data_IF_917355183497
#
_entry.id   IF_917355183497
#
_cell.length_a   1.000
_cell.length_b   1.000
_cell.length_c   1.000
_cell.angle_alpha   90.00
_cell.angle_beta   90.00
_cell.angle_gamma   90.00
#
_symmetry.space_group_name_H-M   'P 1'
#
loop_
_entity.id
_entity.type
_entity.pdbx_description
1 polymer ?
#
# COMPACT_ATOMS: atom_id res chain seq x y z
N UNK A 1 5.21 11.35 10.73
CA UNK A 1 4.95 11.27 9.55
C UNK A 1 4.97 11.98 8.45
N UNK A 2 5.19 13.64 8.76
CA UNK A 2 5.66 14.36 7.60
C UNK A 2 6.86 13.89 6.86
N UNK A 3 8.28 12.79 6.97
CA UNK A 3 8.82 12.82 5.98
C UNK A 3 8.03 11.86 5.71
N UNK A 4 7.32 10.45 5.81
CA UNK A 4 6.74 9.62 5.20
C UNK A 4 5.90 9.90 4.24
N UNK A 5 5.40 11.06 4.33
CA UNK A 5 4.96 11.81 2.91
C UNK A 5 5.33 12.90 2.59
N UNK A 6 6.76 12.71 2.38
CA UNK A 6 7.57 13.51 1.56
C UNK A 6 7.43 14.77 1.88
N UNK A 7 7.44 15.29 3.07
CA UNK A 7 7.31 17.00 3.63
C UNK A 7 8.61 17.06 4.21
N UNK A 8 9.41 18.44 3.98
CA UNK A 8 10.52 18.93 4.77
C UNK A 8 10.06 18.78 6.72
N UNK A 9 11.35 18.78 7.18
CA UNK A 9 11.20 19.15 8.59
C UNK A 9 12.92 19.77 8.97
N UNK A 10 12.07 20.68 9.77
CA UNK A 10 13.23 21.79 9.72
C UNK A 10 14.53 21.54 10.30
N UNK A 11 15.22 20.48 11.19
CA UNK A 11 16.04 19.82 11.54
C UNK A 11 16.71 18.49 10.95
N UNK A 12 15.96 18.31 9.66
CA UNK A 12 16.56 16.90 9.17
C UNK A 12 16.70 17.03 7.98
N UNK A 13 17.83 16.61 7.37
CA UNK A 13 18.27 17.02 6.19
C UNK A 13 17.20 15.90 5.27
N UNK A 14 16.92 16.48 4.20
CA UNK A 14 16.43 15.74 2.99
C UNK A 14 16.77 13.88 2.87
N UNK A 15 18.44 14.24 2.52
CA UNK A 15 18.96 13.22 2.20
C UNK A 15 18.76 12.08 3.47
N UNK A 16 19.27 12.35 4.60
CA UNK A 16 18.93 11.93 5.54
C UNK A 16 17.71 10.99 5.96
N UNK A 17 16.30 11.58 5.37
CA UNK A 17 15.13 11.07 5.69
C UNK A 17 14.98 10.06 4.61
N UNK A 18 15.37 10.63 3.02
CA UNK A 18 15.95 9.03 2.00
C UNK A 18 16.10 8.17 2.07
N UNK A 19 17.79 8.63 2.98
CA UNK A 19 18.03 7.20 3.11
C UNK A 19 17.64 6.11 4.15
N UNK A 20 17.01 6.95 5.62
CA UNK A 20 16.19 5.96 6.44
C UNK A 20 15.25 5.30 5.80
N UNK A 21 14.36 6.06 4.50
CA UNK A 21 13.14 5.61 4.23
C UNK A 21 13.77 4.38 3.29
N UNK A 22 14.56 4.71 2.61
CA UNK A 22 15.11 3.67 1.57
C UNK A 22 15.68 2.37 2.75
N UNK A 23 16.71 2.72 3.38
CA UNK A 23 16.83 1.43 4.35
C UNK A 23 15.55 0.48 4.58
N UNK A 24 14.47 1.33 5.00
CA UNK A 24 13.46 0.42 6.03
C UNK A 24 12.69 0.03 4.80
N UNK A 25 12.55 0.41 3.25
CA UNK A 25 12.22 -0.30 2.84
C UNK A 25 12.60 -1.25 1.86
N UNK A 26 14.11 -1.52 1.96
CA UNK A 26 14.57 -2.28 1.49
C UNK A 26 14.27 -3.60 2.26
N UNK A 27 14.56 -3.31 3.55
CA UNK A 27 14.40 -4.45 5.12
C UNK A 27 12.79 -5.12 4.59
N UNK A 28 11.71 -3.90 4.28
CA UNK A 28 10.84 -4.65 4.22
C UNK A 28 10.21 -5.52 2.92
N UNK A 29 11.38 -5.19 1.53
CA UNK A 29 11.15 -6.22 0.70
C UNK A 29 11.69 -7.35 1.05
N UNK A 30 12.65 -7.15 1.63
CA UNK A 30 13.45 -8.82 2.35
C UNK A 30 12.43 -9.63 2.76
N UNK A 31 11.35 -9.17 3.70
CA UNK A 31 10.34 -9.75 4.70
C UNK A 31 9.15 -10.27 3.58
N UNK A 32 8.80 -9.58 2.65
CA UNK A 32 7.89 -9.60 1.74
C UNK A 32 8.64 -10.67 0.49
N UNK A 33 9.60 -10.86 -0.03
CA UNK A 33 10.27 -11.86 -0.77
C UNK A 33 10.33 -13.01 0.34
N UNK A 34 10.67 -13.19 1.51
CA UNK A 34 10.60 -14.47 2.32
C UNK A 34 9.33 -15.42 2.35
N UNK A 35 8.28 -14.02 2.40
CA UNK A 35 6.58 -14.07 2.34
C UNK A 35 6.34 -14.96 1.20
N UNK A 36 6.71 -14.49 0.02
CA UNK A 36 6.32 -14.88 -1.58
C UNK A 36 6.74 -15.94 -1.53
N UNK A 37 7.83 -16.91 -1.26
CA UNK A 37 8.67 -17.98 -1.06
C UNK A 37 7.89 -18.86 0.05
N UNK A 38 7.90 -18.60 1.39
CA UNK A 38 6.95 -19.55 1.73
C UNK A 38 5.29 -19.87 0.77
N UNK A 39 4.79 -18.59 0.50
CA UNK A 39 3.56 -18.97 -0.46
C UNK A 39 3.25 -19.92 -1.27
N UNK A 40 4.76 -20.02 -1.87
CA UNK A 40 4.98 -20.57 -2.93
C UNK A 40 5.20 -22.30 -3.04
N UNK A 41 6.03 -22.28 -1.40
CA UNK A 41 6.51 -23.49 -1.28
C UNK A 41 5.86 -24.65 -0.92
N UNK A 42 4.59 -24.37 -0.76
CA UNK A 42 3.65 -25.32 -0.07
C UNK A 42 2.75 -25.62 -1.13
N UNK A 43 2.62 -25.75 -1.99
CA UNK A 43 1.72 -26.74 -3.37
C UNK A 43 2.26 -27.62 -4.08
N UNK A 44 1.66 -28.58 -4.79
CA UNK A 44 2.24 -29.15 -5.86
C UNK A 44 2.11 -28.10 -6.89
N UNK A 45 1.16 -27.05 -7.60
CA UNK A 45 1.59 -26.36 -8.70
C UNK A 45 2.48 -25.30 -8.40
N UNK A 46 3.37 -24.54 -8.87
CA UNK A 46 3.82 -22.99 -8.99
C UNK A 46 2.87 -22.26 -9.00
N UNK A 47 2.37 -21.74 -7.51
CA UNK A 47 1.50 -20.28 -7.41
C UNK A 47 2.01 -19.51 -7.74
N UNK A 48 1.39 -19.01 -8.73
CA UNK A 48 2.05 -17.40 -9.32
C UNK A 48 1.46 -16.33 -8.38
N UNK A 49 1.89 -14.98 -7.93
CA UNK A 49 1.34 -14.05 -7.82
C UNK A 49 0.36 -12.73 -8.79
N UNK A 50 -0.33 -13.27 -9.40
CA UNK A 50 -0.65 -12.71 -10.70
C UNK A 50 -0.75 -10.93 -10.47
N UNK A 51 -0.60 -10.04 -9.02
CA UNK A 51 -0.96 -8.55 -8.59
C UNK A 51 -0.93 -8.80 -7.44
N UNK A 52 -0.26 -7.54 -6.94
CA UNK A 52 -0.77 -6.98 -5.42
C UNK A 52 -1.24 -5.42 -5.25
N UNK A 53 -2.14 -5.62 -4.25
CA UNK A 53 -3.18 -4.37 -4.38
C UNK A 53 -2.35 -3.87 -2.77
N UNK A 54 -1.64 -2.39 -2.67
CA UNK A 54 -0.98 -1.75 -1.45
C UNK A 54 -1.96 -0.97 -1.18
N UNK A 55 -2.33 -1.55 0.37
CA UNK A 55 -3.02 -0.76 1.56
C UNK A 55 -2.76 -0.15 2.33
N UNK A 56 -3.30 0.67 3.58
CA UNK A 56 -2.46 1.20 4.36
C UNK A 56 -1.87 2.70 4.10
N UNK A 57 -1.29 3.00 5.90
CA UNK A 57 -0.92 4.34 5.18
C UNK A 57 0.62 4.35 4.51
N UNK A 58 1.10 3.46 4.50
CA UNK A 58 2.21 3.27 3.81
C UNK A 58 1.96 2.82 2.38
N UNK A 59 1.34 2.67 1.95
CA UNK A 59 1.28 2.80 0.17
C UNK A 59 1.02 3.79 -0.31
N UNK A 60 0.63 4.98 0.40
CA UNK A 60 1.03 6.50 -0.05
C UNK A 60 2.59 6.58 0.00
N UNK A 61 3.30 5.82 0.58
CA UNK A 61 4.68 6.42 0.33
C UNK A 61 4.99 6.71 -0.87
N UNK A 62 5.85 7.52 -1.41
CA UNK A 62 6.21 8.54 -2.54
C UNK A 62 7.35 6.90 -3.16
N UNK A 63 7.06 6.62 -4.71
CA UNK A 63 7.58 5.44 -5.63
C UNK A 63 7.41 4.04 -4.64
N UNK A 64 6.44 4.16 -3.45
CA UNK A 64 6.27 2.61 -3.45
C UNK A 64 5.93 1.67 -4.42
N UNK A 65 5.02 1.56 -4.50
CA UNK A 65 4.17 0.80 -5.67
C UNK A 65 5.20 0.46 -6.73
N UNK A 66 6.01 1.51 -7.62
CA UNK A 66 7.28 1.24 -8.85
C UNK A 66 8.17 0.70 -8.01
N UNK A 67 8.48 0.84 -7.04
CA UNK A 67 9.59 -0.18 -6.45
C UNK A 67 9.39 -1.15 -6.38
N UNK A 68 8.38 -1.52 -5.66
CA UNK A 68 7.35 -2.95 -5.57
C UNK A 68 7.25 -3.40 -6.62
N UNK A 69 6.82 -2.95 -8.26
CA UNK A 69 7.03 -3.93 -9.08
C UNK A 69 8.38 -3.95 -9.67
N UNK A 70 9.13 -3.09 -9.96
CA UNK A 70 10.66 -2.60 -10.43
C UNK A 70 11.44 -4.45 -9.45
N UNK A 71 11.17 -4.21 -8.12
CA UNK A 71 11.78 -5.62 -7.48
C UNK A 71 11.20 -6.66 -7.52
N UNK A 72 10.01 -6.78 -7.36
CA UNK A 72 9.11 -8.63 -7.60
C UNK A 72 8.83 -8.62 -9.26
N UNK A 73 8.54 -7.65 -10.02
CA UNK A 73 8.61 -8.03 -11.04
C UNK A 73 6.91 -8.58 -11.20
N UNK A 74 6.31 -7.65 -10.52
CA UNK A 74 4.61 -8.50 -10.44
C UNK A 74 3.93 -6.98 -9.72
N UNK A 75 2.45 -6.60 -11.17
CA UNK A 75 1.95 -5.37 -11.27
C UNK A 75 1.40 -5.04 -9.89
N UNK A 76 1.70 -3.96 -9.07
CA UNK A 76 1.30 -3.48 -7.91
C UNK A 76 0.65 -2.42 -8.14
N UNK A 77 -0.59 -2.16 -7.49
CA UNK A 77 -1.89 -0.80 -7.48
C UNK A 77 -2.25 -0.74 -5.80
N UNK A 78 -1.78 0.66 -5.99
CA UNK A 78 -2.53 1.14 -4.61
C UNK A 78 -4.18 0.95 -4.40
N UNK A 79 -3.92 0.30 -3.97
CA UNK A 79 -5.95 -0.24 -3.27
C UNK A 79 -6.74 1.03 -2.75
N UNK A 80 -7.53 1.11 -3.73
CA UNK A 80 -9.09 1.75 -3.76
C UNK A 80 -10.26 1.22 -3.17
N UNK A 81 -10.45 1.30 -2.19
CA UNK A 81 -11.87 0.66 -1.41
C UNK A 81 -13.15 1.07 -1.99
N UNK A 82 -13.77 2.40 -2.42
CA UNK A 82 -14.70 3.39 -3.00
C UNK A 82 -14.44 2.85 -4.47
N UNK A 83 -14.09 2.08 -4.95
CA UNK A 83 -14.58 1.51 -6.62
C UNK A 83 -15.64 1.25 -6.91
N UNK A 84 -15.96 0.89 -5.90
CA UNK A 84 -17.52 0.02 -6.22
C UNK A 84 -18.86 0.79 -5.61
N UNK A 85 -18.31 2.33 -4.31
CA UNK A 85 -18.94 2.70 -3.81
C UNK A 85 -19.33 3.69 -4.22
N UNK A 86 -20.71 4.00 -4.54
CA UNK A 86 -21.46 5.06 -5.13
C UNK A 86 -21.53 6.08 -4.33
N UNK A 87 -20.85 7.61 -3.79
CA UNK A 87 -21.12 8.53 -3.12
C UNK A 87 -21.35 10.04 -3.70
N UNK A 88 -22.30 11.06 -3.23
CA UNK A 88 -22.22 12.49 -3.38
C UNK A 88 -20.82 12.90 -3.73
N UNK A 89 -19.86 13.51 -4.25
CA UNK A 89 -19.34 13.98 -4.65
C UNK A 89 -19.42 15.59 -3.84
N UNK A 90 -20.48 16.58 -4.12
CA UNK A 90 -20.85 17.45 -3.61
C UNK A 90 -20.66 17.64 -1.80
N UNK A 91 -21.02 16.59 -1.03
CA UNK A 91 -20.98 16.90 0.31
C UNK A 91 -19.50 16.03 0.87
N UNK A 92 -18.36 15.19 0.06
CA UNK A 92 -17.96 14.46 0.20
C UNK A 92 -16.29 14.88 -0.71
N UNK A 93 -15.77 15.42 0.10
CA UNK A 93 -14.32 15.83 -0.40
C UNK A 93 -13.58 14.64 -1.74
N UNK A 94 -13.25 14.68 -3.15
CA UNK A 94 -12.95 13.51 -4.10
C UNK A 94 -11.76 13.52 -3.40
N UNK A 95 -10.71 14.37 -2.99
CA UNK A 95 -9.35 14.85 -2.87
C UNK A 95 -9.17 14.01 -1.23
N UNK A 96 -9.99 13.72 -0.65
CA UNK A 96 -9.44 13.08 0.59
C UNK A 96 -9.97 11.16 0.26
N UNK A 97 -10.90 11.00 -0.50
CA UNK A 97 -10.86 9.69 -1.06
C UNK A 97 -9.58 9.55 -1.70
N UNK A 98 -9.16 10.52 -2.68
CA UNK A 98 -8.00 9.58 -3.33
C UNK A 98 -7.05 9.34 -2.66
N UNK A 99 -6.52 10.24 -1.62
CA UNK A 99 -5.09 10.25 -0.67
C UNK A 99 -5.24 9.14 0.20
N UNK A 100 -6.55 8.98 0.93
CA UNK A 100 -6.63 8.33 1.97
C UNK A 100 -7.43 6.69 1.58
N UNK A 101 -7.80 6.85 0.37
CA UNK A 101 -8.31 5.69 -0.08
C UNK A 101 -7.81 4.06 0.67
N UNK A 102 -6.06 4.09 0.52
CA UNK A 102 -5.48 2.97 1.14
C UNK A 102 -5.91 2.18 2.50
N UNK A 103 -5.93 3.70 3.00
CA UNK A 103 -6.04 3.58 4.63
C UNK A 103 -7.28 3.02 5.15
N UNK A 104 -8.42 3.18 3.90
CA UNK A 104 -9.97 2.84 4.23
C UNK A 104 -10.38 0.86 4.15
N UNK A 105 -9.36 0.73 4.22
CA UNK A 105 -9.57 -0.74 3.00
C UNK A 105 -9.92 -1.56 4.33
N UNK A 106 -10.01 -1.75 5.49
CA UNK A 106 -10.80 -2.50 6.69
C UNK A 106 -11.78 -1.67 7.41
N UNK A 107 -12.21 -0.44 7.16
CA UNK A 107 -13.47 0.26 7.56
C UNK A 107 -13.96 -0.13 6.34
N UNK A 108 -13.73 -0.09 5.32
CA UNK A 108 -14.98 -0.61 4.18
C UNK A 108 -15.77 -1.36 4.56
N UNK A 109 -14.31 -2.58 4.54
CA UNK A 109 -14.55 -3.70 4.70
C UNK A 109 -15.30 -4.01 5.67
N UNK A 110 -15.83 -3.27 6.57
CA UNK A 110 -16.41 -3.58 8.41
C UNK A 110 -18.02 -3.26 7.70
N UNK A 111 -17.75 -2.02 7.45
CA UNK A 111 -18.63 -1.24 6.89
C UNK A 111 -20.04 -1.96 5.84
N UNK A 112 -19.35 -2.59 4.74
CA UNK A 112 -20.43 -4.03 3.97
C UNK A 112 -20.31 -5.18 4.50
N UNK A 113 -20.28 -4.73 5.49
CA UNK A 113 -20.12 -6.83 6.21
C UNK A 113 -21.44 -6.86 6.81
N UNK A 114 -22.05 -7.69 5.99
CA UNK A 114 -23.52 -8.51 6.37
C UNK A 114 -23.13 -9.48 7.57
N UNK A 115 -24.14 -9.13 8.92
CA UNK A 115 -24.08 -10.50 9.42
C UNK A 115 -24.94 -11.38 8.79
N UNK A 116 -24.51 -12.99 8.94
CA UNK A 116 -25.15 -13.91 8.58
C UNK A 116 -26.44 -14.17 9.36
N UNK A 117 -27.50 -14.06 8.61
CA UNK A 117 -28.92 -14.47 9.45
C UNK A 117 -28.66 -16.29 9.77
#
# INVERSE_FOLDING_TARGET
>A
EKILKGMPVADIPEEHSQSAINTNVENLFEEIEKTFSFYGAGEEEEKKIDKVFLSGGLANLKGLAKSFEDRFKIEAEIFNPFRNIFYNDKKLDSTFFQELSPLFGVVSGLAIRKMEE
#
